data_IF_590093404126
#
_entry.id   IF_590093404126
#
_cell.length_a   1.000
_cell.length_b   1.000
_cell.length_c   1.000
_cell.angle_alpha   90.00
_cell.angle_beta   90.00
_cell.angle_gamma   90.00
#
_symmetry.space_group_name_H-M   'P 1'
#
loop_
_entity.id
_entity.type
_entity.pdbx_description
1 polymer ?
#
# COMPACT_ATOMS: atom_id res chain seq x y z
N UNK A 1 -17.99 -14.58 -12.05
CA UNK A 1 -17.41 -13.80 -11.43
C UNK A 1 -16.57 -13.04 -12.00
N UNK A 2 -16.54 -11.51 -11.74
CA UNK A 2 -16.00 -10.31 -12.34
C UNK A 2 -14.64 -9.89 -11.60
N UNK A 3 -13.64 -9.63 -12.02
CA UNK A 3 -12.70 -9.10 -11.14
C UNK A 3 -12.62 -7.08 -10.81
N UNK A 4 -13.33 -7.07 -9.95
CA UNK A 4 -13.23 -4.96 -9.95
C UNK A 4 -11.75 -4.72 -10.06
N UNK A 5 -11.76 -3.47 -10.70
CA UNK A 5 -10.80 -2.68 -11.03
C UNK A 5 -10.91 -1.31 -10.50
N UNK A 6 -10.17 -1.11 -9.46
CA UNK A 6 -10.82 0.29 -8.82
C UNK A 6 -9.35 1.17 -9.51
N UNK A 7 -9.62 2.34 -9.93
CA UNK A 7 -8.89 3.38 -9.79
C UNK A 7 -8.87 4.71 -8.44
N UNK A 8 -7.30 4.79 -7.54
CA UNK A 8 -7.43 5.50 -6.34
C UNK A 8 -7.02 7.02 -7.26
N UNK A 9 -6.90 6.96 -7.92
CA UNK A 9 -6.12 8.23 -8.37
C UNK A 9 -4.52 8.25 -7.62
N UNK A 10 -4.15 9.65 -7.26
CA UNK A 10 -3.08 10.06 -6.92
C UNK A 10 -3.23 10.10 -5.18
N UNK A 11 -2.21 9.69 -4.20
CA UNK A 11 -2.70 9.42 -3.13
C UNK A 11 -1.16 9.10 -1.92
N UNK A 12 -1.39 9.75 -1.04
CA UNK A 12 0.06 9.52 0.22
C UNK A 12 0.13 7.82 0.47
N UNK A 13 1.23 6.85 0.53
CA UNK A 13 1.31 5.89 0.58
C UNK A 13 0.23 5.53 1.66
N UNK A 14 0.69 6.06 2.92
CA UNK A 14 -0.45 5.33 4.34
C UNK A 14 -1.67 5.78 4.00
N UNK A 15 -2.46 6.38 3.03
CA UNK A 15 -3.69 6.59 2.67
C UNK A 15 -4.59 5.40 2.09
N UNK A 16 -3.30 5.11 0.69
CA UNK A 16 -3.54 3.75 -0.02
C UNK A 16 -3.59 2.56 0.77
N UNK A 17 -2.41 2.14 1.93
CA UNK A 17 -2.36 1.52 2.81
C UNK A 17 -4.14 1.07 3.74
N UNK A 18 -4.37 1.97 3.99
CA UNK A 18 -5.44 1.77 4.81
C UNK A 18 -6.88 1.65 3.47
N UNK A 19 -6.91 2.20 2.64
CA UNK A 19 -7.57 1.69 1.17
C UNK A 19 -7.81 -0.05 1.01
N UNK A 20 -5.85 -0.29 0.72
CA UNK A 20 -6.00 -1.53 0.55
C UNK A 20 -6.23 -2.32 1.54
N UNK A 21 -6.27 -2.49 3.13
CA UNK A 21 -7.22 -2.69 4.39
C UNK A 21 -8.26 -3.27 4.26
N UNK A 22 -8.77 -1.85 4.00
CA UNK A 22 -10.38 -1.86 3.85
C UNK A 22 -11.49 -2.29 2.50
N UNK A 23 -10.41 -2.43 1.26
CA UNK A 23 -10.83 -3.26 0.31
C UNK A 23 -10.26 -5.07 0.60
N UNK A 24 -9.30 -5.48 0.93
CA UNK A 24 -9.09 -6.39 1.69
C UNK A 24 -10.09 -7.20 2.88
N UNK A 25 -10.35 -6.38 3.83
CA UNK A 25 -11.46 -7.00 4.45
C UNK A 25 -12.77 -7.09 4.03
N UNK A 26 -12.93 -6.24 2.85
CA UNK A 26 -14.38 -6.08 2.28
C UNK A 26 -14.54 -8.32 1.79
N UNK A 27 -12.97 -8.05 0.95
CA UNK A 27 -13.05 -9.37 -0.06
C UNK A 27 -13.08 -10.45 0.90
N UNK A 28 -12.77 -10.20 2.26
CA UNK A 28 -12.43 -11.32 3.13
C UNK A 28 -14.25 -11.68 3.59
N UNK A 29 -14.53 -10.45 3.86
CA UNK A 29 -16.11 -10.98 4.20
C UNK A 29 -17.02 -11.43 2.98
N UNK A 30 -16.53 -11.54 2.27
CA UNK A 30 -17.54 -11.54 0.68
C UNK A 30 -17.72 -13.08 0.54
N UNK A 31 -16.51 -14.08 1.65
CA UNK A 31 -16.35 -15.41 1.52
C UNK A 31 -17.35 -15.95 1.64
N UNK A 32 -18.11 -15.40 2.38
CA UNK A 32 -19.82 -16.06 3.13
C UNK A 32 -20.83 -15.84 3.01
N UNK A 33 -20.71 -14.90 1.77
CA UNK A 33 -21.66 -14.87 0.89
C UNK A 33 -22.04 -16.02 -0.16
N UNK A 34 -23.44 -15.66 -0.42
CA UNK A 34 -23.64 -16.36 -2.13
C UNK A 34 -22.83 -16.37 -3.13
N UNK A 35 -22.29 -15.07 -3.66
CA UNK A 35 -21.67 -14.84 -4.71
C UNK A 35 -20.38 -14.42 -4.06
N UNK A 36 -19.12 -15.13 -3.67
CA UNK A 36 -18.10 -14.11 -3.20
C UNK A 36 -16.85 -13.73 -3.98
N UNK A 37 -16.64 -12.88 -3.94
CA UNK A 37 -15.57 -11.61 -4.62
C UNK A 37 -14.25 -12.46 -4.94
N UNK A 38 -13.69 -12.25 -5.98
CA UNK A 38 -12.76 -12.80 -6.64
C UNK A 38 -11.43 -12.48 -5.93
N UNK A 39 -11.86 -10.74 -6.20
CA UNK A 39 -10.68 -10.43 -5.67
C UNK A 39 -11.33 -8.62 -6.22
N UNK A 40 -10.21 -7.78 -6.02
CA UNK A 40 -10.18 -6.38 -6.67
C UNK A 40 -8.54 -5.68 -7.13
N UNK A 41 -8.19 -5.45 -7.42
CA UNK A 41 -7.27 -4.33 -8.62
C UNK A 41 -7.25 -3.42 -7.82
N UNK A 42 -6.53 -2.29 -7.02
CA UNK A 42 -6.52 -1.22 -6.80
C UNK A 42 -4.97 -0.47 -7.33
N UNK A 43 -5.61 0.56 -8.72
CA UNK A 43 -4.52 1.36 -9.19
C UNK A 43 -4.35 2.68 -8.39
N UNK A 44 -2.98 2.98 -8.08
CA UNK A 44 -2.73 4.41 -7.37
C UNK A 44 -1.24 4.71 -7.89
N UNK A 45 -1.22 6.40 -7.51
CA UNK A 45 -0.11 6.62 -8.11
C UNK A 45 0.50 7.29 -6.19
N UNK A 46 1.65 7.16 -6.04
CA UNK A 46 2.33 8.06 -4.67
C UNK A 46 3.03 9.18 -5.24
N UNK A 47 2.74 10.26 -3.99
CA UNK A 47 4.30 11.02 -3.77
C UNK A 47 5.58 10.17 -3.62
N UNK A 48 6.45 10.56 -3.63
CA UNK A 48 7.87 9.99 -3.44
C UNK A 48 8.01 9.46 -2.08
N UNK A 49 7.67 8.21 -2.25
CA UNK A 49 8.09 6.79 -1.23
C UNK A 49 8.53 6.23 -1.07
N UNK A 50 9.72 5.75 -0.21
CA UNK A 50 10.12 4.82 0.11
C UNK A 50 9.90 3.93 1.07
N UNK A 51 9.38 2.53 1.02
CA UNK A 51 9.35 1.93 1.77
C UNK A 51 9.86 0.47 2.28
N UNK A 52 10.16 0.34 3.38
CA UNK A 52 10.83 -0.11 4.11
C UNK A 52 10.43 -1.71 4.52
N UNK A 53 10.66 -2.74 4.39
CA UNK A 53 10.15 -4.03 5.59
C UNK A 53 10.52 -4.19 6.84
N UNK A 54 9.81 -4.52 7.80
CA UNK A 54 11.18 -4.63 9.07
C UNK A 54 11.81 -6.14 9.18
N UNK A 55 12.37 -6.51 8.00
CA UNK A 55 13.03 -7.55 7.97
C UNK A 55 14.27 -6.83 8.25
N UNK A 56 15.18 -8.08 9.15
CA UNK A 56 16.52 -7.61 9.37
C UNK A 56 17.27 -7.39 8.52
N UNK A 57 17.89 -6.03 7.78
CA UNK A 57 18.89 -5.31 7.18
C UNK A 57 18.73 -4.85 5.75
N UNK A 58 17.16 -4.33 6.14
CA UNK A 58 16.54 -4.02 5.28
C UNK A 58 16.45 -2.49 5.08
N UNK A 59 16.48 -2.00 6.33
CA UNK A 59 16.75 -0.65 6.45
C UNK A 59 18.34 -0.09 5.67
N UNK A 60 19.14 -1.13 5.29
CA UNK A 60 21.11 -1.08 5.02
C UNK A 60 20.74 -0.43 3.74
N UNK A 61 19.59 -1.03 2.68
CA UNK A 61 19.47 -0.61 1.64
C UNK A 61 19.55 0.78 1.23
N UNK A 62 18.97 1.76 2.57
CA UNK A 62 18.57 3.14 2.31
C UNK A 62 19.90 3.69 2.10
N UNK A 63 20.47 4.44 1.43
CA UNK A 63 21.83 5.00 1.60
C UNK A 63 21.73 6.70 1.85
N UNK A 64 20.45 7.02 1.45
CA UNK A 64 20.03 8.58 1.94
C UNK A 64 19.79 8.58 3.00
N UNK A 65 20.34 9.32 4.59
CA UNK A 65 19.31 9.50 5.73
C UNK A 65 18.24 9.94 5.58
N UNK A 66 17.19 9.87 6.93
CA UNK A 66 15.48 9.94 6.68
C UNK A 66 15.57 11.74 6.50
N UNK A 67 16.82 12.35 7.25
CA UNK A 67 16.37 14.13 7.14
C UNK A 67 16.96 14.17 5.59
N UNK A 68 17.70 13.70 5.29
CA UNK A 68 17.75 14.16 3.38
C UNK A 68 16.75 13.21 2.62
N UNK A 69 15.98 12.49 3.18
CA UNK A 69 14.57 12.34 2.45
C UNK A 69 13.99 13.32 1.94
N UNK A 70 13.11 13.42 4.05
CA UNK A 70 12.13 14.54 4.72
C UNK A 70 12.26 16.17 3.84
N UNK A 71 13.87 16.61 3.51
CA UNK A 71 14.32 17.89 3.12
C UNK A 71 13.86 17.63 1.21
N UNK A 72 13.84 16.49 0.64
CA UNK A 72 13.27 16.18 -0.95
C UNK A 72 12.21 15.90 -0.77
N UNK A 73 10.82 16.24 0.03
CA UNK A 73 9.77 15.51 0.16
C UNK A 73 9.33 13.80 0.14
N UNK A 74 10.58 13.19 0.24
CA UNK A 74 10.39 12.02 0.10
C UNK A 74 9.52 11.28 1.50
N UNK A 75 8.90 10.91 1.24
CA UNK A 75 8.45 9.60 2.52
C UNK A 75 9.21 8.91 3.07
N UNK A 76 9.26 8.41 4.25
CA UNK A 76 9.84 6.98 4.57
C UNK A 76 9.21 6.53 5.19
N UNK A 77 8.60 5.30 4.54
CA UNK A 77 7.23 4.13 5.34
C UNK A 77 7.55 2.79 5.93
N UNK A 78 7.55 2.32 6.96
CA UNK A 78 7.77 0.88 7.58
C UNK A 78 6.83 0.28 7.10
N UNK A 79 7.12 -0.90 6.54
CA UNK A 79 5.84 -1.39 5.95
C UNK A 79 5.83 -3.23 6.48
N UNK A 80 4.97 -3.97 6.73
CA UNK A 80 4.93 -5.56 7.08
C UNK A 80 4.62 -6.26 5.56
N UNK A 81 4.75 -5.84 4.49
CA UNK A 81 4.74 -6.97 3.17
C UNK A 81 6.08 -7.32 3.22
#
# INVERSE_FOLDING_TARGET
>A
MSLAVIDLGRMGYRAAWDEQRRHHAAVLASRESDEPELGRILLVEHDPVITVTKRPGAIEHLLASPELLAKHGVELVETDR
#
